data_IF_214105545975
#
_entry.id   IF_214105545975
#
_cell.length_a   1.000
_cell.length_b   1.000
_cell.length_c   1.000
_cell.angle_alpha   90.00
_cell.angle_beta   90.00
_cell.angle_gamma   90.00
#
_symmetry.space_group_name_H-M   'P 1'
#
loop_
_entity.id
_entity.type
_entity.pdbx_description
1 polymer ?
#
# COMPACT_ATOMS: atom_id res chain seq x y z
N UNK A 1 8.55 36.95 -30.37
CA UNK A 1 8.47 36.32 -28.97
C UNK A 1 8.01 34.74 -29.77
N UNK A 2 8.67 33.84 -29.62
CA UNK A 2 8.45 32.26 -30.18
C UNK A 2 7.85 31.84 -28.97
N UNK A 3 6.42 31.10 -28.82
CA UNK A 3 5.49 30.84 -27.73
C UNK A 3 6.11 29.42 -27.79
N UNK A 4 6.96 28.84 -27.17
CA UNK A 4 7.51 27.08 -27.20
C UNK A 4 6.43 26.79 -26.54
N UNK A 5 5.36 25.90 -27.40
CA UNK A 5 4.03 25.18 -26.99
C UNK A 5 4.93 23.70 -26.75
N UNK A 6 5.32 23.24 -25.60
CA UNK A 6 5.49 22.57 -25.52
C UNK A 6 4.47 21.27 -25.33
N UNK A 7 4.03 21.01 -26.32
CA UNK A 7 2.87 19.64 -26.26
C UNK A 7 3.00 18.89 -24.83
N UNK A 8 1.76 18.59 -24.03
CA UNK A 8 1.83 18.11 -22.86
C UNK A 8 2.18 16.55 -23.36
N UNK A 9 3.04 15.69 -22.69
CA UNK A 9 3.33 14.40 -23.05
C UNK A 9 1.71 13.45 -22.79
N UNK A 10 1.05 13.73 -21.56
CA UNK A 10 0.32 13.43 -21.06
C UNK A 10 -1.06 14.56 -20.80
N UNK A 11 -2.37 14.67 -21.47
CA UNK A 11 -3.48 15.30 -20.91
C UNK A 11 -3.94 14.96 -19.69
N UNK A 12 -4.46 16.25 -18.91
CA UNK A 12 -5.04 16.53 -17.66
C UNK A 12 -5.80 15.09 -17.20
N UNK A 13 -6.74 14.49 -18.31
CA UNK A 13 -7.43 13.80 -17.93
C UNK A 13 -6.65 12.14 -17.63
N UNK A 14 -5.79 12.00 -18.68
CA UNK A 14 -5.05 10.88 -18.85
C UNK A 14 -3.95 10.41 -17.16
N UNK A 15 -3.48 12.03 -16.33
CA UNK A 15 -2.80 11.87 -15.32
C UNK A 15 -4.46 11.33 -14.08
N UNK A 16 -5.63 12.00 -14.29
CA UNK A 16 -6.52 11.61 -13.19
C UNK A 16 -6.80 10.05 -13.40
N UNK A 17 -7.09 9.61 -14.45
CA UNK A 17 -7.31 8.20 -15.26
C UNK A 17 -6.23 7.37 -14.53
N UNK A 18 -5.22 7.78 -14.50
CA UNK A 18 -3.83 6.61 -13.64
C UNK A 18 -3.68 7.80 -12.43
N UNK A 19 -4.00 8.15 -11.51
CA UNK A 19 -4.37 8.31 -10.08
C UNK A 19 -4.59 7.16 -9.41
N UNK A 20 -4.06 6.53 -8.73
CA UNK A 20 -4.35 5.37 -8.17
C UNK A 20 -5.12 5.10 -7.40
N UNK A 21 -6.40 4.81 -7.34
CA UNK A 21 -7.57 3.98 -6.89
C UNK A 21 -7.45 4.22 -5.43
N UNK A 22 -7.68 5.14 -4.48
CA UNK A 22 -7.35 4.58 -3.13
C UNK A 22 -8.17 3.99 -2.51
N UNK A 23 -8.23 2.80 -2.71
CA UNK A 23 -9.27 2.25 -2.74
C UNK A 23 -9.91 1.54 -1.17
N UNK A 24 -8.02 1.39 -0.21
CA UNK A 24 -8.27 0.97 0.81
C UNK A 24 -7.97 2.27 1.67
N UNK A 25 -7.49 3.30 1.01
CA UNK A 25 -7.29 4.36 2.54
C UNK A 25 -8.45 5.07 2.93
N UNK A 26 -9.75 4.65 2.51
CA UNK A 26 -10.96 5.28 3.52
C UNK A 26 -10.92 4.34 4.15
N UNK A 27 -10.82 2.92 4.41
CA UNK A 27 -11.04 1.68 5.48
C UNK A 27 -9.68 1.92 6.10
N UNK A 28 -8.46 1.97 5.69
CA UNK A 28 -7.34 2.08 6.48
C UNK A 28 -7.07 3.30 7.40
N UNK A 29 -7.77 4.57 6.91
CA UNK A 29 -7.29 5.48 7.79
C UNK A 29 -8.33 5.70 8.93
N UNK A 30 -9.73 4.95 8.53
CA UNK A 30 -10.51 4.68 10.16
C UNK A 30 -9.86 4.16 11.44
N UNK A 31 -8.83 3.14 10.86
CA UNK A 31 -8.28 2.08 11.70
C UNK A 31 -6.95 2.36 12.43
N UNK A 32 -6.83 2.54 13.84
CA UNK A 32 -5.76 2.66 14.22
C UNK A 32 -4.93 1.66 14.45
N UNK A 33 -3.93 1.56 13.56
CA UNK A 33 -2.86 0.02 13.97
C UNK A 33 -1.67 0.78 14.95
N UNK A 34 -1.77 1.74 15.73
CA UNK A 34 -0.40 1.55 16.63
C UNK A 34 -0.86 0.51 17.26
N UNK A 35 -1.65 0.09 18.42
CA UNK A 35 -1.91 -0.56 19.59
C UNK A 35 -1.38 -1.75 19.31
N UNK A 36 -2.02 -2.45 17.76
CA UNK A 36 -1.17 -3.53 16.76
C UNK A 36 0.40 -3.73 17.12
N UNK A 37 0.65 -2.59 16.28
CA UNK A 37 2.05 -2.36 16.29
C UNK A 37 2.85 -2.43 17.37
N UNK A 38 2.64 -1.96 18.65
CA UNK A 38 3.37 -1.90 19.36
C UNK A 38 3.22 -3.03 20.25
N UNK A 39 2.22 -4.22 20.09
CA UNK A 39 2.46 -5.74 20.49
C UNK A 39 3.18 -6.44 19.65
N UNK A 40 3.50 -6.25 17.94
CA UNK A 40 3.76 -7.08 16.75
C UNK A 40 5.55 -6.57 16.85
N UNK A 41 5.59 -5.36 16.98
CA UNK A 41 7.42 -4.49 17.01
C UNK A 41 7.94 -5.31 18.19
N UNK A 42 9.28 -5.41 17.69
CA UNK A 42 10.57 -5.63 18.35
C UNK A 42 11.00 -4.30 19.14
N UNK A 43 10.47 -4.89 20.33
CA UNK A 43 10.68 -3.96 21.79
C UNK A 43 12.30 -3.84 22.04
N UNK A 44 13.28 -5.01 21.52
CA UNK A 44 14.50 -5.22 21.88
C UNK A 44 15.53 -4.61 20.72
N UNK A 45 16.21 -3.46 20.90
CA UNK A 45 17.15 -3.68 19.82
C UNK A 45 18.41 -4.51 19.75
N UNK A 46 18.48 -5.49 20.59
CA UNK A 46 19.19 -6.65 20.57
C UNK A 46 19.17 -7.68 19.96
N UNK A 47 20.05 -8.59 18.85
CA UNK A 47 19.78 -9.47 18.02
C UNK A 47 19.20 -9.01 16.64
N UNK A 48 19.02 -9.96 16.12
CA UNK A 48 19.12 -9.77 14.72
C UNK A 48 18.10 -8.53 13.88
N UNK A 49 18.64 -7.64 13.43
CA UNK A 49 17.83 -6.43 12.50
C UNK A 49 16.42 -7.02 11.91
N UNK A 50 15.50 -6.10 12.32
CA UNK A 50 14.23 -6.16 11.64
C UNK A 50 13.98 -5.69 10.44
N UNK A 51 13.81 -6.81 9.85
CA UNK A 51 13.87 -6.49 8.18
C UNK A 51 12.50 -6.28 7.58
N UNK A 52 11.77 -6.64 8.37
CA UNK A 52 10.24 -6.84 8.07
C UNK A 52 9.44 -5.16 8.51
N UNK A 53 8.50 -4.70 7.17
CA UNK A 53 7.77 -3.83 7.14
C UNK A 53 6.71 -3.87 8.15
N UNK A 54 6.56 -3.86 9.04
CA UNK A 54 5.50 -4.37 10.21
C UNK A 54 4.08 -3.74 10.23
N UNK A 55 4.08 -2.31 9.49
CA UNK A 55 2.88 -1.30 9.43
C UNK A 55 2.33 -2.44 8.17
N UNK A 56 3.16 -2.22 6.93
CA UNK A 56 2.54 -2.86 5.77
C UNK A 56 2.28 -4.06 5.68
N UNK A 57 2.56 -4.24 6.61
CA UNK A 57 2.18 -6.40 7.05
C UNK A 57 1.01 -6.24 7.69
N UNK A 58 0.64 -5.36 8.22
CA UNK A 58 -0.71 -5.19 9.33
C UNK A 58 -1.74 -4.72 7.96
N UNK A 59 -1.57 -3.76 7.47
CA UNK A 59 -2.44 -3.44 6.21
C UNK A 59 -2.83 -4.49 4.95
N UNK A 60 -1.53 -5.21 5.14
CA UNK A 60 -1.65 -6.05 4.07
C UNK A 60 -2.66 -7.48 4.72
N UNK A 61 -2.90 -7.32 5.60
CA UNK A 61 -3.64 -8.46 6.43
C UNK A 61 -5.24 -7.86 6.72
N UNK A 62 -5.42 -6.56 7.02
CA UNK A 62 -6.37 -6.27 7.05
C UNK A 62 -6.90 -6.13 5.46
N UNK A 63 -6.83 -5.64 4.49
CA UNK A 63 -6.57 -5.54 3.12
C UNK A 63 -7.32 -7.05 2.68
N UNK A 64 -6.44 -8.63 2.87
CA UNK A 64 -6.92 -10.00 3.08
C UNK A 64 -8.15 -10.08 3.53
N UNK A 65 -8.40 -9.39 5.04
CA UNK A 65 -9.97 -9.81 5.27
C UNK A 65 -11.05 -9.15 4.32
N UNK A 66 -10.78 -7.64 3.87
CA UNK A 66 -11.66 -6.66 3.43
C UNK A 66 -11.90 -7.72 2.18
N UNK A 67 -10.83 -8.38 1.19
CA UNK A 67 -11.13 -8.64 0.17
C UNK A 67 -11.50 -9.96 0.30
N UNK A 68 -11.80 -11.07 1.86
CA UNK A 68 -12.25 -12.10 1.55
C UNK A 68 -10.79 -13.24 0.50
N UNK A 69 -9.66 -12.82 1.04
CA UNK A 69 -8.28 -13.97 0.37
C UNK A 69 -8.25 -15.29 0.90
N UNK A 70 -8.62 -15.99 1.23
CA UNK A 70 -8.92 -17.08 2.03
C UNK A 70 -7.31 -17.53 2.67
N UNK A 71 -6.47 -17.33 1.54
CA UNK A 71 -5.30 -18.17 2.16
C UNK A 71 -3.82 -17.06 2.01
N UNK A 72 -2.97 -17.10 2.86
CA UNK A 72 -1.86 -16.44 2.83
C UNK A 72 -0.92 -16.36 1.22
N UNK A 73 -0.52 -17.67 1.23
CA UNK A 73 -0.63 -17.83 -0.64
C UNK A 73 -0.93 -17.28 -1.17
N UNK A 74 -1.90 -16.72 -1.61
CA UNK A 74 -3.01 -16.05 -2.62
C UNK A 74 -2.48 -14.20 -1.70
N UNK A 75 -2.71 -13.89 -1.05
CA UNK A 75 -1.84 -12.61 -0.58
C UNK A 75 -0.71 -12.53 -1.11
N UNK A 76 0.36 -13.57 -0.95
CA UNK A 76 1.75 -12.81 -1.73
C UNK A 76 1.85 -12.79 -2.83
N UNK A 77 1.03 -13.56 -3.36
CA UNK A 77 1.12 -13.92 -4.85
C UNK A 77 0.65 -12.67 -5.15
N UNK A 78 -0.50 -11.75 -4.52
CA UNK A 78 -1.17 -10.75 -5.45
C UNK A 78 0.16 -9.52 -4.76
N UNK A 79 0.64 -9.60 -3.61
CA UNK A 79 1.58 -8.52 -3.28
C UNK A 79 2.94 -8.19 -4.47
N UNK A 80 3.04 -9.72 -4.94
CA UNK A 80 3.75 -9.60 -5.92
C UNK A 80 3.49 -9.78 -7.74
N UNK A 81 2.16 -9.68 -7.88
CA UNK A 81 1.46 -9.23 -9.06
C UNK A 81 0.87 -8.16 -9.22
N UNK A 82 0.06 -7.61 -8.66
CA UNK A 82 -0.60 -6.42 -8.52
C UNK A 82 0.01 -5.13 -8.03
N UNK A 83 0.15 -4.72 -8.96
CA UNK A 83 1.08 -3.18 -8.31
C UNK A 83 0.14 -1.86 -7.60
N UNK A 84 -0.98 -2.07 -8.00
CA UNK A 84 -2.10 -0.97 -7.11
C UNK A 84 -2.06 -2.02 -5.83
N UNK A 85 -2.49 -3.30 -5.44
CA UNK A 85 -2.24 -3.43 -4.25
C UNK A 85 -1.04 -3.41 -3.38
N UNK A 86 0.10 -3.45 -4.16
CA UNK A 86 1.53 -3.41 -3.67
C UNK A 86 1.96 -1.87 -3.15
N UNK A 87 0.83 -0.96 -4.14
CA UNK A 87 1.22 0.52 -3.55
C UNK A 87 -0.02 1.37 -2.12
N UNK A 88 -0.91 0.51 -2.27
CA UNK A 88 -1.51 0.38 -0.99
C UNK A 88 -1.56 -0.06 0.25
N UNK A 89 -0.72 -1.21 0.57
CA UNK A 89 0.40 -2.21 1.58
C UNK A 89 1.74 -1.79 2.17
#
# INVERSE_FOLDING_TARGET
MSIIRQESLFDMQILYDLEPTHRFNSILADIDIHPILDVVMKKSHLGAPQTLNYPAMIYSLIIRITEHIPFIKDLITRLRTDLRFKVDC
#
